data_IF_820243495572
#
_entry.id   IF_820243495572
#
_cell.length_a   1.000
_cell.length_b   1.000
_cell.length_c   1.000
_cell.angle_alpha   90.00
_cell.angle_beta   90.00
_cell.angle_gamma   90.00
#
_symmetry.space_group_name_H-M   'P 1'
#
loop_
_entity.id
_entity.type
_entity.pdbx_description
1 polymer ?
#
# COMPACT_ATOMS: atom_id res chain seq x y z
N UNK A 1 10.22 24.96 5.97
CA UNK A 1 9.64 26.07 6.05
C UNK A 1 8.40 25.55 6.11
N UNK A 2 7.47 25.88 6.83
CA UNK A 2 6.26 25.23 7.15
C UNK A 2 5.32 26.14 6.18
N UNK A 3 4.44 25.66 5.93
CA UNK A 3 3.29 26.18 5.00
C UNK A 3 1.54 25.59 5.68
N UNK A 4 0.78 26.50 5.81
CA UNK A 4 -0.58 25.86 6.23
C UNK A 4 -1.36 25.76 5.16
N UNK A 5 -1.74 24.33 4.98
CA UNK A 5 -3.13 24.75 3.93
C UNK A 5 -4.53 25.97 4.00
N UNK A 6 -4.99 26.13 5.31
CA UNK A 6 -5.74 26.91 5.86
C UNK A 6 -5.72 27.86 5.40
N UNK A 7 -4.34 29.39 5.26
CA UNK A 7 -3.76 30.30 4.68
C UNK A 7 -4.41 30.53 3.25
N UNK A 8 -4.63 29.11 2.62
CA UNK A 8 -4.80 29.36 1.41
C UNK A 8 -6.35 29.32 0.60
N UNK A 9 -7.05 29.27 1.65
CA UNK A 9 -8.41 28.87 1.63
C UNK A 9 -9.18 30.37 1.24
N UNK A 10 -9.15 31.51 1.47
CA UNK A 10 -9.11 32.47 1.34
C UNK A 10 -9.52 33.04 -0.05
N UNK A 11 -8.26 32.20 -1.24
CA UNK A 11 -8.62 32.55 -2.36
C UNK A 11 -8.36 31.27 -3.35
N UNK A 12 -9.24 30.13 -2.54
CA UNK A 12 -9.62 28.73 -3.41
C UNK A 12 -11.00 28.68 -3.57
N UNK A 13 -11.78 27.88 -4.55
CA UNK A 13 -13.39 27.65 -4.64
C UNK A 13 -13.28 26.19 -3.82
N UNK A 14 -11.98 25.41 -3.90
CA UNK A 14 -12.36 24.32 -3.28
C UNK A 14 -10.75 24.10 -2.53
N UNK A 15 -11.14 22.86 -1.52
CA UNK A 15 -9.86 22.86 -0.38
C UNK A 15 -8.77 22.14 -1.27
N UNK A 16 -9.34 21.39 -2.51
CA UNK A 16 -8.18 20.92 -3.24
C UNK A 16 -7.48 22.05 -4.00
N UNK A 17 -7.64 22.93 -4.69
CA UNK A 17 -7.77 24.65 -4.78
C UNK A 17 -6.39 25.02 -3.97
N UNK A 18 -6.90 24.88 -2.67
CA UNK A 18 -6.28 25.60 -1.73
C UNK A 18 -5.11 24.57 -1.51
N UNK A 19 -4.91 23.26 -1.32
CA UNK A 19 -4.04 22.26 -1.34
C UNK A 19 -2.79 22.37 -2.51
N UNK A 20 -3.21 22.60 -3.28
CA UNK A 20 -2.54 22.49 -4.98
C UNK A 20 -1.64 24.38 -4.62
N UNK A 21 -2.25 25.28 -4.21
CA UNK A 21 -1.35 26.38 -4.23
C UNK A 21 -0.46 26.42 -3.50
N UNK A 22 -0.87 25.93 -1.72
CA UNK A 22 -0.03 25.20 -0.95
C UNK A 22 1.08 24.52 -1.80
N UNK A 23 0.96 23.67 -2.23
CA UNK A 23 2.37 22.88 -2.42
C UNK A 23 2.96 23.39 -3.61
N UNK A 24 2.79 24.13 -4.41
CA UNK A 24 3.04 24.88 -5.78
C UNK A 24 3.64 26.18 -4.64
N UNK A 25 3.69 27.02 -3.94
CA UNK A 25 4.44 27.33 -3.08
C UNK A 25 5.51 27.22 -2.07
N UNK A 26 5.39 25.52 -1.57
CA UNK A 26 5.80 25.14 -0.94
C UNK A 26 7.54 24.51 -2.10
N UNK A 27 6.61 24.01 -3.07
CA UNK A 27 7.93 23.45 -4.16
C UNK A 27 8.97 24.45 -5.13
N UNK A 28 8.55 25.76 -4.52
CA UNK A 28 9.32 26.91 -4.56
C UNK A 28 10.81 26.69 -3.98
N UNK A 29 10.76 25.87 -2.74
CA UNK A 29 11.67 25.90 -1.98
C UNK A 29 12.37 24.46 -2.23
N UNK A 30 13.75 24.43 -2.41
CA UNK A 30 14.93 23.88 -2.55
C UNK A 30 15.01 22.61 -1.67
N UNK A 31 14.60 23.30 -0.22
CA UNK A 31 14.95 22.29 0.69
C UNK A 31 13.94 21.38 1.54
N UNK A 32 13.95 20.59 2.59
CA UNK A 32 12.67 20.59 3.32
C UNK A 32 11.91 21.35 3.56
N UNK A 33 10.54 20.94 3.14
CA UNK A 33 9.57 21.40 3.60
C UNK A 33 7.94 21.07 4.50
N UNK A 34 7.27 21.04 5.08
CA UNK A 34 5.98 20.96 5.50
C UNK A 34 5.00 21.63 5.29
N UNK A 35 4.05 21.02 5.10
CA UNK A 35 2.57 20.74 4.96
C UNK A 35 1.91 20.64 5.47
N UNK A 36 0.67 21.58 6.08
CA UNK A 36 0.42 21.59 7.64
C UNK A 36 -0.91 21.01 7.53
N UNK A 37 -1.64 20.54 7.35
CA UNK A 37 -2.76 20.09 7.42
C UNK A 37 -3.60 20.68 8.83
N UNK A 38 -4.58 21.20 9.02
CA UNK A 38 -5.22 21.53 10.95
C UNK A 38 -6.45 22.55 10.50
N UNK A 39 -7.12 22.91 11.74
CA UNK A 39 -8.14 23.58 11.88
C UNK A 39 -9.65 23.54 10.89
N UNK A 40 -9.72 22.74 10.12
CA UNK A 40 -10.40 21.82 9.46
C UNK A 40 -10.54 20.43 9.13
N UNK A 41 -11.23 20.09 8.64
CA UNK A 41 -11.34 18.99 7.68
C UNK A 41 -11.64 19.64 6.48
N UNK A 42 -10.78 18.82 5.23
CA UNK A 42 -10.59 19.00 3.83
C UNK A 42 -11.36 17.77 3.35
N UNK A 43 -11.74 18.58 2.51
CA UNK A 43 -12.71 17.43 1.37
C UNK A 43 -12.08 17.94 -0.36
N UNK A 44 -11.43 16.79 -0.79
CA UNK A 44 -10.40 16.26 -1.81
C UNK A 44 -11.21 15.98 -2.70
N UNK A 45 -10.86 16.13 -4.15
CA UNK A 45 -11.90 15.86 -5.36
C UNK A 45 -10.72 15.46 -6.31
N UNK A 46 -9.48 15.06 -6.06
CA UNK A 46 -8.00 14.65 -6.68
C UNK A 46 -7.13 14.35 -5.99
N UNK A 47 -6.14 13.34 -6.45
CA UNK A 47 -5.12 13.00 -5.59
C UNK A 47 -4.13 14.44 -5.17
N UNK A 48 -3.75 14.63 -3.97
CA UNK A 48 -2.67 15.63 -2.80
C UNK A 48 -1.19 14.69 -3.73
N UNK A 49 -0.31 15.65 -4.61
CA UNK A 49 0.19 15.80 -5.24
C UNK A 49 1.94 15.88 -4.09
N UNK A 50 3.00 14.42 -3.85
CA UNK A 50 4.06 14.73 -3.25
C UNK A 50 5.47 15.01 -4.04
N UNK A 51 5.80 15.44 -3.60
CA UNK A 51 7.08 15.89 -4.29
C UNK A 51 8.33 15.55 -3.26
N UNK A 52 9.19 15.35 -3.59
CA UNK A 52 10.79 15.38 -2.98
C UNK A 52 11.00 16.40 -2.08
N UNK A 53 11.61 15.99 -0.76
CA UNK A 53 11.62 16.49 0.77
C UNK A 53 10.34 17.59 0.95
N UNK A 54 9.28 16.15 1.40
CA UNK A 54 8.42 17.05 1.87
C UNK A 54 7.71 16.20 2.58
N UNK A 55 7.40 16.84 4.17
CA UNK A 55 6.58 16.41 5.39
C UNK A 55 5.10 16.73 5.20
N UNK A 56 4.23 16.00 5.14
CA UNK A 56 3.05 16.40 5.65
C UNK A 56 2.83 16.13 6.97
N UNK A 57 2.27 17.01 7.34
CA UNK A 57 1.75 16.71 9.04
C UNK A 57 -0.26 16.93 8.85
N UNK A 58 -0.77 16.09 9.00
CA UNK A 58 -2.34 16.32 9.47
C UNK A 58 -2.70 16.34 11.04
N UNK A 59 -2.66 17.29 11.18
CA UNK A 59 -3.15 17.65 12.81
C UNK A 59 -4.49 18.02 13.15
N UNK A 60 -4.98 16.74 13.88
CA UNK A 60 -6.22 16.72 14.19
C UNK A 60 -7.01 17.14 13.37
N UNK A 61 -7.47 16.08 12.50
CA UNK A 61 -8.31 17.12 10.99
C UNK A 61 -8.30 15.42 10.36
N UNK A 62 -9.32 15.46 9.62
CA UNK A 62 -9.53 14.62 8.61
C UNK A 62 -9.00 15.21 7.32
N UNK A 63 -8.61 14.52 6.30
CA UNK A 63 -8.59 14.32 4.59
C UNK A 63 -9.99 13.30 4.30
N UNK A 64 -10.97 13.34 3.66
CA UNK A 64 -11.73 13.13 2.76
C UNK A 64 -11.96 13.20 1.61
N UNK A 65 -12.01 12.24 0.64
CA UNK A 65 -12.70 12.53 -0.64
C UNK A 65 -14.00 12.42 -0.62
N UNK A 66 -14.32 13.35 -1.77
CA UNK A 66 -15.86 14.12 -2.49
C UNK A 66 -16.20 12.65 -2.85
N UNK A 67 -17.27 12.43 -2.66
CA UNK A 67 -18.15 11.20 -3.66
C UNK A 67 -17.55 11.02 -4.58
N UNK A 68 -17.84 9.94 -5.21
CA UNK A 68 -17.37 9.26 -6.40
C UNK A 68 -16.15 10.06 -7.27
N UNK A 69 -15.07 10.42 -6.28
CA UNK A 69 -14.04 10.65 -6.77
C UNK A 69 -12.91 8.94 -7.00
N UNK A 70 -12.36 8.84 -8.20
CA UNK A 70 -11.79 7.77 -8.61
C UNK A 70 -10.41 7.90 -8.77
N UNK A 71 -9.49 8.27 -7.38
CA UNK A 71 -8.31 8.49 -7.13
C UNK A 71 -7.27 8.76 -6.27
N UNK A 72 -6.06 8.63 -6.34
CA UNK A 72 -5.64 8.39 -4.48
C UNK A 72 -6.07 9.52 -3.82
N UNK A 73 -5.70 9.50 -2.63
CA UNK A 73 -5.44 10.40 -1.75
C UNK A 73 -4.40 11.28 -1.93
N UNK A 74 -3.53 10.69 -1.49
CA UNK A 74 -1.79 10.71 -1.50
C UNK A 74 -1.19 9.68 -2.85
N UNK A 75 -0.32 10.89 -3.67
CA UNK A 75 0.43 10.33 -4.67
C UNK A 75 1.86 10.94 -4.84
N UNK A 76 2.57 10.53 -5.28
CA UNK A 76 3.95 10.87 -5.72
C UNK A 76 3.96 11.96 -6.96
N UNK A 77 4.56 12.99 -7.02
CA UNK A 77 4.50 13.33 -8.23
C UNK A 77 5.38 13.57 -9.51
N UNK A 78 6.06 12.03 -9.12
CA UNK A 78 6.99 11.65 -9.52
C UNK A 78 6.33 10.71 -11.11
N UNK A 79 5.28 10.20 -10.68
CA UNK A 79 4.32 9.39 -11.87
C UNK A 79 3.59 10.07 -12.59
N UNK A 80 4.25 9.92 -13.84
CA UNK A 80 3.87 10.64 -15.34
C UNK A 80 2.37 9.71 -16.04
N UNK A 81 1.58 10.08 -15.85
CA UNK A 81 0.40 9.97 -16.60
C UNK A 81 0.20 10.07 -18.28
N UNK A 82 -0.11 9.39 -18.75
CA UNK A 82 -0.16 9.50 -20.30
C UNK A 82 -1.90 10.31 -20.25
N UNK A 83 -1.80 11.83 -20.27
CA UNK A 83 -2.83 12.55 -20.39
C UNK A 83 -3.74 12.06 -21.71
N UNK A 84 -3.32 11.14 -22.69
CA UNK A 84 -4.69 10.98 -24.25
C UNK A 84 -5.52 9.54 -23.75
N UNK A 85 -4.49 9.02 -22.30
CA UNK A 85 -5.47 7.92 -22.20
C UNK A 85 -6.48 8.18 -21.00
N UNK A 86 -8.09 8.00 -21.30
CA UNK A 86 -8.60 8.82 -20.11
C UNK A 86 -8.73 7.69 -18.60
N UNK A 87 -7.79 6.22 -19.04
CA UNK A 87 -7.56 5.64 -17.93
C UNK A 87 -6.16 6.03 -16.95
N UNK A 88 -5.65 7.54 -17.44
CA UNK A 88 -4.50 7.64 -16.72
C UNK A 88 -3.19 6.57 -16.20
N UNK A 89 -2.72 5.96 -17.84
CA UNK A 89 -2.04 5.44 -17.60
C UNK A 89 -0.85 5.59 -17.57
N UNK A 90 0.64 5.46 -16.59
CA UNK A 90 1.88 5.90 -15.98
C UNK A 90 2.38 5.27 -17.32
N UNK A 91 2.96 6.32 -17.81
CA UNK A 91 4.38 6.38 -18.97
C UNK A 91 5.39 6.45 -18.55
N UNK A 92 5.93 6.81 -17.46
CA UNK A 92 7.10 7.16 -16.39
C UNK A 92 6.98 6.91 -14.86
N UNK A 93 8.13 7.03 -14.38
CA UNK A 93 8.46 7.29 -13.03
C UNK A 93 9.64 7.44 -12.64
N UNK A 94 10.13 9.22 -12.48
CA UNK A 94 10.83 9.53 -11.53
C UNK A 94 11.43 9.27 -10.38
N UNK A 95 12.77 9.23 -9.84
CA UNK A 95 12.84 8.68 -8.62
C UNK A 95 12.01 10.77 -7.64
N UNK A 96 11.98 9.88 -6.51
CA UNK A 96 11.62 10.95 -4.92
C UNK A 96 12.15 10.34 -3.75
N UNK A 97 12.41 11.45 -2.96
CA UNK A 97 12.93 10.89 -1.96
C UNK A 97 12.57 12.05 -0.62
N UNK A 98 12.91 11.44 0.76
CA UNK A 98 12.89 11.93 2.06
C UNK A 98 11.20 12.95 1.90
N UNK A 99 10.44 12.08 2.39
CA UNK A 99 8.65 12.34 2.14
C UNK A 99 8.37 11.59 3.26
N UNK A 100 7.49 12.31 4.19
CA UNK A 100 6.66 12.16 5.62
C UNK A 100 5.65 12.13 5.09
N UNK A 101 4.40 11.17 5.83
CA UNK A 101 3.22 11.68 5.68
C UNK A 101 2.80 11.19 7.79
N UNK A 102 2.56 12.09 8.45
CA UNK A 102 2.60 12.18 10.06
C UNK A 102 1.00 12.66 10.35
N UNK A 103 0.40 11.73 10.72
CA UNK A 103 -0.47 11.89 11.83
C UNK A 103 -0.64 12.38 13.44
N UNK A 104 -1.06 13.70 13.60
CA UNK A 104 -1.11 13.99 14.80
C UNK A 104 -2.11 13.87 15.62
N UNK A 105 -2.31 13.63 16.99
CA UNK A 105 -3.63 13.75 17.42
C UNK A 105 -5.17 12.29 16.83
N UNK A 106 -6.18 13.42 16.82
CA UNK A 106 -7.25 12.43 15.95
C UNK A 106 -6.93 12.87 14.34
N UNK A 107 -5.74 11.99 13.69
CA UNK A 107 -5.66 12.53 12.25
C UNK A 107 -6.47 11.16 11.30
N UNK A 108 -7.03 11.59 10.52
CA UNK A 108 -7.26 10.83 9.52
C UNK A 108 -7.78 11.04 8.12
N UNK A 109 -7.84 10.02 7.24
CA UNK A 109 -7.68 10.02 6.12
C UNK A 109 -8.66 8.84 5.58
N UNK A 110 -9.70 9.15 4.34
CA UNK A 110 -11.00 8.45 4.70
C UNK A 110 -11.39 8.42 3.48
N UNK A 111 -11.68 7.67 2.33
CA UNK A 111 -12.35 7.69 1.06
C UNK A 111 -13.50 8.41 0.99
N UNK A 112 -14.07 8.26 -0.07
CA UNK A 112 -15.46 8.41 -0.34
C UNK A 112 -16.50 7.57 -0.42
N UNK A 113 -17.76 8.16 0.23
CA UNK A 113 -18.99 7.29 0.41
C UNK A 113 -19.51 7.06 -0.39
N UNK A 114 -19.77 7.01 -1.57
CA UNK A 114 -20.45 7.19 -2.96
C UNK A 114 -19.47 6.77 -3.89
N UNK A 115 -19.37 5.38 -4.47
CA UNK A 115 -18.10 5.11 -5.30
C UNK A 115 -18.72 5.65 -6.78
N UNK A 116 -17.83 5.84 -7.73
CA UNK A 116 -17.92 6.14 -8.68
C UNK A 116 -18.22 4.86 -9.43
N UNK A 117 -19.24 4.98 -10.33
CA UNK A 117 -19.82 4.06 -11.26
C UNK A 117 -19.05 4.31 -12.89
N UNK A 118 -18.23 2.84 -13.06
CA UNK A 118 -18.00 2.64 -14.75
C UNK A 118 -18.71 1.13 -15.23
N UNK A 119 -18.32 1.33 -16.44
CA UNK A 119 -18.61 0.14 -17.12
C UNK A 119 -17.10 -0.68 -17.09
N UNK A 120 -17.71 -1.52 -16.89
CA UNK A 120 -16.86 -3.11 -16.66
C UNK A 120 -16.48 -3.53 -18.02
N UNK A 121 -14.94 -3.63 -19.00
CA UNK A 121 -15.30 -3.97 -19.77
C UNK A 121 -15.34 -5.82 -20.32
N UNK A 122 -14.76 -6.28 -19.09
CA UNK A 122 -15.23 -7.92 -19.58
C UNK A 122 -16.39 -8.21 -18.92
N UNK A 123 -17.55 -7.66 -18.37
CA UNK A 123 -18.63 -8.56 -17.88
C UNK A 123 -19.90 -7.46 -18.09
N UNK A 124 -19.48 -6.62 -19.27
CA UNK A 124 -20.27 -5.80 -19.89
C UNK A 124 -21.45 -5.43 -19.12
N UNK A 125 -21.40 -4.25 -18.12
CA UNK A 125 -22.16 -4.18 -17.08
C UNK A 125 -21.76 -3.06 -16.73
N UNK A 126 -22.17 -2.08 -15.66
CA UNK A 126 -22.38 -0.81 -15.07
C UNK A 126 -21.94 -1.78 -13.76
N UNK A 127 -20.91 -0.94 -12.72
CA UNK A 127 -20.60 -1.65 -11.54
C UNK A 127 -19.43 -0.52 -10.81
N UNK A 128 -19.61 -0.78 -9.43
CA UNK A 128 -18.79 0.34 -8.45
C UNK A 128 -17.31 0.11 -8.61
N UNK A 129 -16.55 0.99 -9.09
CA UNK A 129 -14.77 1.16 -9.28
C UNK A 129 -14.16 1.15 -8.26
N UNK A 130 -13.89 -0.21 -7.78
CA UNK A 130 -13.38 -0.40 -6.41
C UNK A 130 -12.49 -1.48 -6.48
N UNK A 131 -10.97 -1.77 -6.06
CA UNK A 131 -10.48 -2.67 -6.05
C UNK A 131 -9.71 -3.10 -6.92
N UNK A 132 -9.71 -3.78 -8.04
CA UNK A 132 -9.70 -4.64 -9.38
C UNK A 132 -9.92 -3.81 -10.40
N UNK A 133 -10.61 -2.46 -9.83
CA UNK A 133 -11.55 -2.05 -11.00
C UNK A 133 -10.40 -2.07 -12.03
N UNK A 134 -10.87 -2.22 -13.30
CA UNK A 134 -10.62 -1.59 -14.17
C UNK A 134 -9.57 -0.71 -14.93
N UNK A 135 -8.61 0.06 -15.23
CA UNK A 135 -7.73 1.08 -15.54
C UNK A 135 -6.75 1.21 -14.17
N UNK A 136 -7.15 2.28 -13.38
CA UNK A 136 -7.04 3.28 -12.23
C UNK A 136 -6.97 2.44 -10.97
N UNK A 137 -5.90 1.63 -9.90
CA UNK A 137 -6.59 1.44 -9.01
C UNK A 137 -5.86 2.65 -7.74
N UNK A 138 -7.63 2.74 -7.24
CA UNK A 138 -7.45 4.31 -6.32
C UNK A 138 -6.66 3.52 -4.93
N UNK A 139 -5.83 3.49 -4.86
CA UNK A 139 -4.89 3.60 -3.43
C UNK A 139 -4.81 4.63 -2.93
N UNK A 140 -4.78 4.04 -1.86
CA UNK A 140 -5.24 5.62 -0.60
C UNK A 140 -3.89 6.16 -0.54
N UNK A 141 -2.87 5.45 -0.64
CA UNK A 141 -1.37 6.37 -0.51
C UNK A 141 -1.02 5.71 -1.26
N UNK A 142 -0.33 6.07 -2.56
CA UNK A 142 0.42 5.33 -3.44
C UNK A 142 2.04 6.13 -3.96
N UNK A 143 3.03 5.40 -3.22
CA UNK A 143 4.44 6.10 -3.76
C UNK A 143 5.10 4.77 -4.51
N UNK A 144 6.05 5.12 -5.57
CA UNK A 144 6.80 4.39 -6.59
C UNK A 144 8.07 4.81 -6.70
N UNK A 145 9.07 4.73 -6.38
CA UNK A 145 10.21 4.62 -7.11
C UNK A 145 11.23 5.53 -5.70
N UNK A 146 10.76 4.89 -4.30
CA UNK A 146 10.72 6.62 -3.15
C UNK A 146 11.50 6.05 -2.60
N UNK A 147 12.32 6.78 -1.65
CA UNK A 147 13.23 6.38 -0.96
C UNK A 147 12.90 7.39 0.39
N UNK A 148 13.65 6.98 1.58
CA UNK A 148 13.44 7.50 2.64
C UNK A 148 11.93 8.09 2.86
N UNK A 149 11.29 6.94 3.22
CA UNK A 149 9.70 7.31 3.29
C UNK A 149 9.33 7.09 4.62
N UNK A 150 8.78 7.98 5.73
CA UNK A 150 8.21 7.97 7.01
C UNK A 150 6.04 7.71 6.71
N UNK A 151 5.43 6.76 7.05
CA UNK A 151 4.08 6.97 7.26
C UNK A 151 3.41 6.80 8.67
N UNK A 152 3.46 7.57 9.28
CA UNK A 152 3.08 7.25 10.86
C UNK A 152 1.96 7.90 11.59
N UNK A 153 0.85 7.33 12.65
CA UNK A 153 0.01 8.28 13.28
C UNK A 153 -1.23 8.46 12.69
N UNK A 154 -1.56 7.44 12.01
CA UNK A 154 -2.75 7.89 10.64
C UNK A 154 -3.62 6.52 10.95
N UNK A 155 -5.37 7.14 11.15
CA UNK A 155 -6.06 6.49 10.86
C UNK A 155 -6.77 6.58 9.46
N UNK A 156 -6.97 5.25 9.05
CA UNK A 156 -7.27 4.96 7.73
C UNK A 156 -8.72 4.36 7.16
N UNK A 157 -9.42 4.64 7.05
CA UNK A 157 -10.61 3.89 6.30
C UNK A 157 -11.56 4.29 5.35
N UNK A 158 -12.41 3.75 5.15
CA UNK A 158 -12.94 3.72 3.39
C UNK A 158 -12.49 3.36 2.47
N UNK A 159 -11.34 2.71 2.51
CA UNK A 159 -10.52 2.91 0.95
C UNK A 159 -11.51 1.98 -0.10
N UNK A 160 -10.57 2.39 -1.49
CA UNK A 160 -11.61 1.70 -2.13
C UNK A 160 -10.72 0.50 -2.98
N UNK A 161 -9.48 0.46 -2.72
CA UNK A 161 -8.31 -0.68 -3.50
C UNK A 161 -7.68 -0.58 -1.47
N UNK A 162 -6.57 -1.04 -2.05
CA UNK A 162 -5.03 -1.39 -1.30
C UNK A 162 -5.42 0.05 -0.33
N UNK A 163 -4.57 -0.05 0.67
CA UNK A 163 -4.81 1.31 1.56
C UNK A 163 -3.22 1.96 1.18
N UNK A 164 -2.04 1.35 1.21
CA UNK A 164 -0.77 2.23 1.68
C UNK A 164 0.29 0.92 0.38
N UNK A 165 0.84 1.82 -0.71
CA UNK A 165 1.34 0.88 -1.62
C UNK A 165 2.57 1.57 -2.08
N UNK A 166 4.01 0.60 -2.34
CA UNK A 166 4.90 0.96 -2.73
C UNK A 166 5.32 0.34 -3.74
N UNK A 167 5.99 0.78 -4.79
CA UNK A 167 6.64 -0.20 -5.89
C UNK A 167 8.44 0.29 -5.83
N UNK A 168 9.04 -0.68 -5.84
CA UNK A 168 10.55 -0.03 -6.17
C UNK A 168 11.36 1.14 -5.50
N UNK A 169 10.57 1.19 -4.01
CA UNK A 169 10.74 1.82 -3.22
C UNK A 169 11.88 1.16 -1.89
N UNK A 170 12.32 2.01 -1.55
CA UNK A 170 13.18 1.76 -0.32
C UNK A 170 13.71 2.36 0.73
N UNK A 171 14.12 2.15 2.07
CA UNK A 171 14.08 2.91 3.47
C UNK A 171 12.86 3.43 3.91
N UNK A 172 11.76 2.29 3.68
CA UNK A 172 10.20 2.91 4.19
C UNK A 172 9.81 2.52 5.30
N UNK A 173 9.29 3.45 6.27
CA UNK A 173 8.85 3.26 7.88
C UNK A 173 7.42 3.68 7.80
N UNK A 174 6.93 2.70 8.01
CA UNK A 174 5.28 2.58 8.13
C UNK A 174 4.83 2.06 9.15
N UNK A 175 4.48 3.04 10.58
CA UNK A 175 3.89 2.30 11.80
C UNK A 175 2.97 3.39 12.36
N UNK A 176 2.48 2.77 13.14
CA UNK A 176 1.09 3.13 14.27
C UNK A 176 -0.31 3.75 13.51
N UNK A 177 -0.35 2.88 12.71
CA UNK A 177 -1.34 3.06 11.67
C UNK A 177 -2.90 2.23 12.03
N UNK A 178 -3.65 2.84 12.32
CA UNK A 178 -5.43 1.78 12.36
C UNK A 178 -5.50 2.05 10.72
N UNK A 179 -6.02 1.05 10.22
CA UNK A 179 -6.39 1.03 8.83
C UNK A 179 -8.36 0.26 9.10
N UNK A 180 -9.02 0.52 8.60
CA UNK A 180 -10.16 0.16 8.16
C UNK A 180 -10.68 0.00 6.67
N UNK A 181 -10.46 -0.96 6.02
CA UNK A 181 -10.62 -1.46 4.78
C UNK A 181 -11.68 -2.32 4.60
N UNK A 182 -12.58 -2.30 4.05
CA UNK A 182 -14.01 -3.65 3.67
C UNK A 182 -14.27 -3.45 2.26
N UNK A 183 -13.24 -3.78 1.49
CA UNK A 183 -13.67 -3.19 0.15
C UNK A 183 -12.65 -4.56 -0.73
N UNK A 184 -13.09 -4.77 -1.75
CA UNK A 184 -12.40 -5.60 -2.74
C UNK A 184 -10.87 -5.27 -3.11
N UNK A 185 -10.07 -6.42 -2.62
CA UNK A 185 -8.71 -6.05 -3.01
C UNK A 185 -8.41 -4.51 -1.88
N UNK A 186 -9.04 -5.15 -0.37
CA UNK A 186 -8.60 -3.92 0.58
C UNK A 186 -7.38 -4.49 1.02
N UNK A 187 -6.53 -4.64 0.84
CA UNK A 187 -5.33 -4.86 1.42
C UNK A 187 -4.48 -3.51 2.25
N UNK A 188 -3.61 -3.36 3.52
CA UNK A 188 -3.15 -2.57 3.98
C UNK A 188 -1.84 -2.05 3.87
N UNK A 189 -1.65 -2.48 3.68
CA UNK A 189 0.48 -2.16 3.39
C UNK A 189 1.03 -2.92 2.50
N UNK A 190 1.30 -2.64 1.14
CA UNK A 190 1.68 -3.34 0.42
C UNK A 190 3.34 -3.30 -0.73
N UNK A 191 4.27 -3.68 -0.08
CA UNK A 191 5.44 -3.67 -0.54
C UNK A 191 5.64 -4.36 -2.14
N UNK A 192 5.50 -3.97 -3.10
CA UNK A 192 5.48 -4.24 -4.56
C UNK A 192 7.26 -4.77 -5.06
N UNK A 193 7.00 -5.09 -6.10
CA UNK A 193 8.43 -5.31 -6.68
C UNK A 193 9.40 -4.65 -6.34
N UNK A 194 10.70 -4.85 -6.11
CA UNK A 194 11.75 -4.21 -5.72
C UNK A 194 12.47 -3.03 -4.43
N UNK A 195 10.77 -3.23 -3.93
CA UNK A 195 11.21 -2.68 -2.19
C UNK A 195 12.09 -3.31 -1.78
N UNK A 196 13.13 -2.77 -0.80
CA UNK A 196 13.58 -3.20 0.40
C UNK A 196 14.12 -2.39 1.35
N UNK A 197 14.48 -2.72 2.26
CA UNK A 197 14.87 -2.08 3.68
C UNK A 197 13.96 -1.08 4.22
N UNK A 198 12.54 -2.46 4.58
CA UNK A 198 11.29 -1.34 4.63
C UNK A 198 11.17 -2.38 6.17
N UNK A 199 10.43 -1.25 6.64
CA UNK A 199 9.69 -1.70 8.08
C UNK A 199 8.22 -1.67 8.67
N UNK A 200 7.22 -2.30 8.58
CA UNK A 200 6.21 -2.09 9.22
C UNK A 200 5.99 -2.68 10.80
N UNK A 201 5.63 -1.63 11.92
CA UNK A 201 5.34 -1.64 12.95
C UNK A 201 4.19 -1.54 13.92
N UNK A 202 3.44 -1.82 14.64
CA UNK A 202 2.07 -1.15 15.56
C UNK A 202 1.24 -0.77 14.18
N UNK A 203 0.79 -1.98 13.79
CA UNK A 203 -0.65 -1.68 12.44
C UNK A 203 -1.82 -2.45 13.55
N UNK A 204 -3.09 -1.69 13.05
CA UNK A 204 -4.47 -2.03 14.17
C UNK A 204 -5.12 -1.84 12.87
N UNK A 205 -6.07 -2.94 13.48
CA UNK A 205 -7.54 -2.83 12.75
C UNK A 205 -8.05 -4.13 11.96
N UNK A 206 -8.69 -3.66 10.84
CA UNK A 206 -9.45 -5.04 9.43
C UNK A 206 -8.67 -4.25 8.45
N UNK A 207 -8.58 -5.46 7.91
CA UNK A 207 -8.59 -5.72 6.04
C UNK A 207 -9.21 -6.94 5.60
N UNK A 208 -10.14 -6.55 4.48
CA UNK A 208 -10.57 -7.50 3.82
C UNK A 208 -9.74 -8.29 2.67
N UNK A 209 -8.83 -7.90 2.44
CA UNK A 209 -7.51 -8.71 1.76
C UNK A 209 -6.39 -8.65 2.92
N UNK A 210 -5.28 -9.04 2.15
CA UNK A 210 -4.19 -8.79 3.13
C UNK A 210 -3.55 -7.98 3.66
N UNK A 211 -3.38 -7.92 5.40
CA UNK A 211 -2.84 -6.39 6.16
C UNK A 211 -1.55 -6.33 5.40
N UNK A 212 -0.28 -6.95 5.41
CA UNK A 212 0.95 -6.53 4.96
C UNK A 212 1.18 -7.79 3.79
N UNK A 213 1.26 -6.89 2.56
CA UNK A 213 1.88 -8.12 1.31
C UNK A 213 3.18 -8.00 0.99
N UNK A 214 3.41 -8.71 0.76
CA UNK A 214 5.23 -8.43 -0.28
C UNK A 214 4.75 -9.44 -1.30
N UNK A 215 4.66 -8.45 -2.41
CA UNK A 215 4.38 -9.06 -3.42
C UNK A 215 5.60 -9.20 -4.76
N UNK A 216 6.58 -9.88 -4.87
CA UNK A 216 7.48 -9.41 -5.90
C UNK A 216 6.84 -10.40 -7.67
N UNK A 217 5.99 -9.98 -8.19
CA UNK A 217 5.15 -10.56 -9.30
C UNK A 217 5.90 -9.83 -10.54
N UNK A 218 7.11 -8.80 -10.30
CA UNK A 218 7.49 -7.76 -11.79
C UNK A 218 7.67 -9.06 -12.93
N UNK A 219 6.79 -8.90 -14.19
CA UNK A 219 7.74 -9.93 -15.33
C UNK A 219 8.44 -9.36 -16.38
N UNK A 220 9.44 -8.17 -15.72
CA UNK A 220 10.22 -7.66 -16.41
C UNK A 220 10.26 -7.22 -17.89
N UNK A 221 11.12 -6.50 -18.72
CA UNK A 221 10.42 -5.42 -19.57
C UNK A 221 9.45 -6.38 -20.89
N UNK A 222 9.81 -7.02 -21.35
CA UNK A 222 9.37 -8.07 -22.74
C UNK A 222 7.59 -9.16 -22.07
N UNK A 223 7.61 -8.63 -20.72
CA UNK A 223 6.08 -9.57 -20.52
C UNK A 223 5.15 -8.01 -19.75
N UNK A 224 5.52 -6.98 -19.59
CA UNK A 224 4.80 -5.86 -19.78
C UNK A 224 4.26 -5.30 -20.79
N UNK A 225 2.99 -6.57 -21.20
CA UNK A 225 1.67 -5.71 -21.68
C UNK A 225 1.27 -4.66 -20.31
N UNK A 226 1.65 -3.53 -21.20
CA UNK A 226 0.59 -2.57 -20.26
C UNK A 226 -0.88 -2.46 -21.03
N UNK A 227 -1.35 -3.40 -19.87
CA UNK A 227 -2.48 -3.84 -19.91
C UNK A 227 -3.39 -2.72 -19.58
N UNK A 228 -4.08 -2.30 -20.20
CA UNK A 228 -4.65 -0.97 -20.25
C UNK A 228 -5.77 -1.21 -19.25
N UNK A 229 -5.46 -2.14 -18.04
CA UNK A 229 -6.48 -2.51 -17.50
C UNK A 229 -6.02 -2.85 -15.77
N UNK A 230 -4.85 -2.94 -15.94
CA UNK A 230 -4.12 -2.84 -14.59
C UNK A 230 -2.73 -1.48 -14.08
N UNK A 231 -2.29 -1.04 -14.30
CA UNK A 231 -2.23 0.10 -14.66
C UNK A 231 -0.67 0.43 -13.11
N UNK A 232 -1.66 -0.05 -12.16
CA UNK A 232 -1.12 0.99 -11.10
C UNK A 232 0.02 0.46 -10.44
N UNK A 233 0.49 -0.71 -10.90
CA UNK A 233 1.40 -1.52 -10.00
C UNK A 233 2.92 -1.77 -10.60
N UNK A 234 3.20 -1.54 -11.81
CA UNK A 234 4.29 -1.33 -12.00
C UNK A 234 4.55 -0.41 -12.78
N UNK A 235 4.49 1.07 -12.96
CA UNK A 235 5.13 2.04 -13.88
C UNK A 235 6.26 2.07 -14.57
N UNK A 236 6.09 1.80 -15.84
CA UNK A 236 7.07 1.41 -16.72
C UNK A 236 8.22 2.85 -16.59
N UNK A 237 9.43 2.58 -16.45
CA UNK A 237 10.33 3.12 -16.57
C UNK A 237 12.07 2.40 -17.33
N UNK A 238 12.09 3.05 -18.37
CA UNK A 238 13.69 2.87 -18.43
C UNK A 238 14.58 2.72 -17.25
N UNK A 239 14.94 3.19 -16.76
CA UNK A 239 15.49 2.80 -15.56
C UNK A 239 15.44 1.97 -14.60
N UNK A 240 13.95 1.56 -14.47
CA UNK A 240 14.16 0.41 -13.89
C UNK A 240 13.88 -1.34 -14.96
N UNK A 241 14.38 -1.13 -16.13
CA UNK A 241 14.63 -2.25 -16.69
C UNK A 241 15.25 -3.33 -16.12
N UNK A 242 16.50 -2.98 -15.49
CA UNK A 242 17.92 -3.68 -15.13
C UNK A 242 17.51 -3.80 -13.92
N UNK A 243 16.47 -3.59 -13.01
CA UNK A 243 16.38 -3.38 -11.49
C UNK A 243 15.65 -4.79 -11.20
N UNK A 244 16.03 -5.58 -10.19
CA UNK A 244 15.98 -6.42 -9.56
C UNK A 244 14.54 -6.19 -8.88
N UNK A 245 13.78 -7.10 -9.42
CA UNK A 245 12.16 -7.17 -8.90
C UNK A 245 11.82 -7.64 -7.51
N UNK A 246 12.86 -8.28 -6.76
CA UNK A 246 13.01 -9.15 -5.65
C UNK A 246 12.51 -8.15 -4.24
N UNK A 247 11.95 -8.39 -3.35
CA UNK A 247 11.98 -8.20 -2.51
C UNK A 247 12.79 -8.93 -0.88
N UNK A 248 13.15 -7.46 -0.33
CA UNK A 248 14.75 -7.96 0.88
C UNK A 248 14.58 -7.07 1.92
N UNK A 249 15.13 -7.73 3.17
CA UNK A 249 15.38 -6.87 3.97
C UNK A 249 14.17 -6.05 4.41
N UNK A 250 13.28 -7.04 5.23
CA UNK A 250 11.92 -6.23 5.48
C UNK A 250 11.89 -6.61 6.77
N UNK A 251 11.31 -6.04 7.81
CA UNK A 251 10.58 -5.87 8.80
C UNK A 251 9.54 -5.76 8.97
N UNK A 252 9.08 -6.53 9.94
CA UNK A 252 7.19 -6.83 9.82
C UNK A 252 6.72 -6.71 11.62
N UNK A 253 6.26 -6.29 12.54
CA UNK A 253 6.53 -6.41 13.69
C UNK A 253 4.99 -5.67 14.52
N UNK A 254 4.58 -6.45 15.48
CA UNK A 254 3.37 -5.83 16.13
C UNK A 254 2.31 -5.52 15.28
N UNK A 255 1.84 -5.99 14.27
CA UNK A 255 0.35 -6.70 13.83
C UNK A 255 -0.71 -6.99 14.30
N UNK A 256 -1.54 -6.33 14.94
CA UNK A 256 -2.80 -6.45 15.97
C UNK A 256 -4.11 -6.12 14.69
N UNK A 257 -4.47 -7.48 14.04
CA UNK A 257 -5.72 -7.42 13.03
C UNK A 257 -6.62 -8.23 12.40
N UNK A 258 -7.82 -7.66 12.72
CA UNK A 258 -8.68 -8.68 11.66
C UNK A 258 -8.75 -8.33 10.43
N UNK A 259 -9.72 -9.48 9.53
CA UNK A 259 -9.82 -9.39 8.27
C UNK A 259 -10.48 -10.85 7.97
N UNK A 260 -9.78 -10.82 6.22
CA UNK A 260 -10.30 -11.72 5.40
C UNK A 260 -8.53 -12.31 5.03
N UNK A 261 -8.40 -12.97 3.77
CA UNK A 261 -7.16 -13.67 3.36
C UNK A 261 -5.90 -13.97 4.15
N UNK A 262 -4.89 -13.00 4.36
CA UNK A 262 -4.14 -12.82 5.26
C UNK A 262 -3.27 -11.82 6.19
N UNK A 263 -3.05 -11.84 7.27
CA UNK A 263 -2.22 -10.86 7.98
C UNK A 263 -1.10 -10.60 7.08
N UNK A 264 -0.46 -11.70 7.36
CA UNK A 264 1.39 -11.50 6.52
C UNK A 264 1.04 -12.38 4.92
N UNK A 265 1.69 -12.29 3.73
CA UNK A 265 1.44 -12.98 3.02
C UNK A 265 3.30 -12.16 2.42
N UNK A 266 4.14 -13.48 1.86
CA UNK A 266 5.44 -13.31 1.31
C UNK A 266 4.85 -14.21 -0.20
N UNK A 267 4.88 -13.75 -1.41
CA UNK A 267 4.58 -13.54 -2.76
C UNK A 267 5.56 -13.18 -3.40
N UNK A 268 6.18 -14.42 -4.16
CA UNK A 268 7.10 -14.22 -5.61
C UNK A 268 6.72 -14.91 -6.79
N UNK A 269 7.08 -14.98 -8.35
CA UNK A 269 6.94 -15.57 -9.38
C UNK A 269 7.87 -14.39 -10.38
N UNK A 270 7.71 -15.56 -11.46
CA UNK A 270 8.61 -15.20 -12.61
C UNK A 270 10.01 -14.43 -12.07
N UNK A 271 10.76 -15.57 -11.34
CA UNK A 271 12.17 -15.69 -11.11
C UNK A 271 12.47 -14.52 -9.99
N UNK A 272 11.39 -13.75 -9.76
CA UNK A 272 11.44 -12.48 -8.68
C UNK A 272 12.11 -13.35 -6.79
N UNK A 273 12.87 -12.76 -5.97
CA UNK A 273 12.88 -13.47 -4.70
C UNK A 273 12.61 -12.26 -3.72
N UNK A 274 11.81 -13.19 -2.38
CA UNK A 274 11.46 -12.62 -1.37
C UNK A 274 12.09 -13.18 0.01
N UNK A 275 13.17 -12.28 0.06
CA UNK A 275 14.02 -13.03 1.14
C UNK A 275 14.80 -11.82 2.18
N UNK A 276 15.55 -12.66 3.05
CA UNK A 276 15.83 -11.50 4.22
C UNK A 276 14.71 -11.23 5.13
N UNK A 277 13.79 -11.66 5.60
CA UNK A 277 12.06 -11.25 6.26
C UNK A 277 12.78 -11.16 7.42
N UNK A 278 11.95 -10.71 8.15
CA UNK A 278 11.61 -10.70 10.16
C UNK A 278 10.41 -10.33 10.23
N UNK A 279 9.21 -11.64 10.65
CA UNK A 279 7.79 -11.30 10.75
C UNK A 279 7.93 -11.97 12.49
N UNK A 280 7.07 -10.30 13.56
CA UNK A 280 7.20 -11.18 14.38
C UNK A 280 6.22 -10.34 15.28
N UNK A 281 5.02 -11.02 16.26
CA UNK A 281 4.12 -10.69 16.87
C UNK A 281 2.91 -10.16 16.02
N UNK A 282 2.86 -11.18 15.11
CA UNK A 282 1.79 -11.25 14.54
C UNK A 282 -0.03 -11.84 14.93
N UNK A 283 -0.47 -11.39 15.52
CA UNK A 283 -1.89 -11.29 16.36
C UNK A 283 -2.98 -11.46 15.27
N UNK A 284 -3.98 -12.12 15.51
CA UNK A 284 -5.83 -11.57 15.10
C UNK A 284 -6.35 -11.15 15.58
N UNK A 285 -7.38 -10.31 15.47
CA UNK A 285 -8.31 -10.03 15.83
C UNK A 285 -9.33 -11.14 16.38
N UNK A 286 -10.34 -11.05 16.44
CA UNK A 286 -11.71 -11.91 16.67
C UNK A 286 -12.69 -11.66 15.13
N UNK A 287 -12.18 -11.00 14.36
CA UNK A 287 -12.77 -10.36 13.35
C UNK A 287 -12.23 -10.73 12.08
N UNK A 288 -12.97 -11.27 11.42
CA UNK A 288 -12.77 -11.67 9.99
C UNK A 288 -12.92 -13.64 9.75
N UNK A 289 -12.38 -14.08 8.34
CA UNK A 289 -12.17 -15.24 8.59
C UNK A 289 -10.97 -15.56 7.42
N UNK A 290 -9.88 -15.88 7.86
CA UNK A 290 -8.52 -15.12 7.36
C UNK A 290 -7.93 -17.08 6.97
N UNK A 291 -8.01 -17.33 5.30
CA UNK A 291 -7.08 -18.00 5.08
C UNK A 291 -5.72 -18.79 5.73
N UNK A 292 -5.04 -17.68 5.88
CA UNK A 292 -3.53 -18.19 6.95
C UNK A 292 -3.49 -16.63 7.53
N UNK A 293 -2.95 -16.34 8.71
CA UNK A 293 -2.37 -15.34 9.88
C UNK A 293 -0.90 -15.12 9.05
N UNK A 294 0.07 -16.12 8.61
CA UNK A 294 1.22 -15.86 7.48
C UNK A 294 1.17 -16.56 6.69
N UNK A 295 1.46 -16.64 5.45
CA UNK A 295 0.94 -17.38 4.08
C UNK A 295 2.47 -17.04 3.36
N UNK A 296 3.58 -18.08 3.18
CA UNK A 296 4.38 -17.92 2.26
C UNK A 296 3.93 -18.43 0.62
N UNK A 297 4.10 -18.13 -0.57
CA UNK A 297 2.99 -18.05 -1.75
C UNK A 297 3.84 -17.91 -2.73
N UNK A 298 3.60 -18.98 -3.79
CA UNK A 298 3.99 -18.76 -5.19
C UNK A 298 3.23 -19.23 -6.29
N UNK A 299 1.92 -19.16 -5.90
CA UNK A 299 1.35 -19.54 -6.96
C UNK A 299 0.39 -18.62 -8.04
N UNK A 300 1.36 -17.33 -8.17
CA UNK A 300 0.70 -16.35 -9.36
C UNK A 300 1.37 -16.28 -10.78
N UNK A 301 1.97 -17.44 -10.52
CA UNK A 301 2.71 -17.61 -12.28
C UNK A 301 3.77 -18.07 -12.15
N UNK A 302 4.65 -18.60 -13.48
CA UNK A 302 5.61 -19.61 -13.86
C UNK A 302 7.03 -18.60 -13.24
N UNK A 303 8.24 -19.55 -13.35
CA UNK A 303 8.95 -19.27 -13.09
C UNK A 303 9.47 -19.66 -11.18
N UNK A 304 8.80 -20.23 -10.52
CA UNK A 304 9.75 -20.13 -9.47
C UNK A 304 10.62 -21.30 -9.16
N UNK A 305 11.39 -21.10 -8.24
CA UNK A 305 12.48 -21.84 -8.12
C UNK A 305 12.53 -22.10 -6.73
N UNK A 306 13.21 -23.08 -6.42
CA UNK A 306 13.79 -23.44 -4.67
C UNK A 306 14.53 -22.54 -4.32
N UNK A 307 14.02 -21.90 -3.02
CA UNK A 307 15.20 -20.08 -2.41
C UNK A 307 14.61 -19.11 -2.85
N UNK A 308 13.85 -19.16 -3.68
CA UNK A 308 13.06 -17.64 -4.19
C UNK A 308 12.22 -17.21 -3.35
N UNK A 309 11.71 -18.09 -1.89
CA UNK A 309 11.23 -17.37 -1.04
C UNK A 309 12.70 -17.97 0.46
N UNK A 310 13.10 -16.86 0.80
CA UNK A 310 14.46 -17.49 1.90
C UNK A 310 15.17 -16.61 2.93
N UNK A 311 15.45 -17.10 3.73
CA UNK A 311 16.28 -16.19 4.94
C UNK A 311 14.76 -15.70 5.62
N UNK A 312 13.63 -16.73 6.05
CA UNK A 312 12.66 -15.89 6.70
C UNK A 312 12.68 -16.38 8.19
N UNK A 313 12.52 -15.15 8.80
CA UNK A 313 12.20 -15.82 10.41
C UNK A 313 10.69 -15.42 10.04
N UNK A 314 9.94 -16.32 11.08
CA UNK A 314 8.74 -15.92 11.64
C UNK A 314 8.37 -16.25 13.02
N UNK A 315 8.37 -15.20 13.77
CA UNK A 315 8.61 -15.51 15.68
C UNK A 315 7.15 -14.74 15.85
N UNK A 316 6.28 -15.37 16.99
CA UNK A 316 5.39 -14.62 17.92
C UNK A 316 4.25 -14.25 16.27
N UNK A 317 3.19 -15.89 16.23
CA UNK A 317 1.95 -15.64 15.69
C UNK A 317 1.21 -16.40 16.25
N UNK A 318 -0.44 -15.30 16.35
CA UNK A 318 -1.30 -15.63 16.85
C UNK A 318 -2.86 -15.64 16.27
N UNK A 319 -2.97 -17.10 15.43
CA UNK A 319 -4.18 -17.46 14.66
C UNK A 319 -5.78 -17.55 15.59
N UNK A 320 -6.77 -16.65 15.44
CA UNK A 320 -7.94 -16.69 16.39
C UNK A 320 -8.82 -16.97 14.87
N UNK A 321 -8.71 -16.53 13.98
CA UNK A 321 -9.69 -16.76 12.83
C UNK A 321 -9.33 -17.56 12.07
N UNK A 322 -8.31 -17.51 11.42
CA UNK A 322 -7.85 -18.11 10.21
C UNK A 322 -7.50 -19.95 10.24
N UNK A 323 -7.34 -20.55 9.05
CA UNK A 323 -7.59 -21.72 8.94
C UNK A 323 -6.00 -22.15 9.46
N UNK A 324 -5.76 -21.69 9.08
CA UNK A 324 -3.29 -22.02 8.97
C UNK A 324 -3.57 -20.96 9.89
N UNK A 325 -2.45 -21.35 10.99
CA UNK A 325 -1.46 -20.17 11.57
C UNK A 325 -0.57 -19.86 10.67
N UNK A 326 0.38 -20.61 9.87
CA UNK A 326 1.41 -19.93 8.77
C UNK A 326 1.00 -21.20 7.88
N UNK A 327 0.78 -21.00 6.48
CA UNK A 327 0.48 -21.49 5.37
C UNK A 327 1.31 -21.73 4.46
N UNK A 328 2.46 -22.81 4.22
CA UNK A 328 3.40 -22.48 3.14
C UNK A 328 2.98 -23.46 1.55
N UNK A 329 3.05 -22.72 0.80
CA UNK A 329 2.92 -23.23 -0.04
C UNK A 329 4.03 -23.58 -1.71
N UNK A 330 5.14 -23.58 -0.91
CA UNK A 330 6.63 -23.70 -2.10
C UNK A 330 7.42 -24.43 -1.11
N UNK A 331 8.72 -24.63 -1.84
CA UNK A 331 10.11 -24.93 -1.20
C UNK A 331 10.59 -23.56 -0.27
N UNK A 332 11.45 -23.69 0.49
CA UNK A 332 12.13 -22.10 1.01
C UNK A 332 13.24 -22.69 1.47
N UNK A 333 13.99 -22.21 1.56
CA UNK A 333 15.13 -21.76 2.58
C UNK A 333 15.63 -20.90 3.45
N UNK A 334 16.28 -21.77 4.77
CA UNK A 334 16.52 -21.29 5.37
C UNK A 334 15.17 -20.25 6.08
N UNK A 335 14.58 -20.92 6.47
CA UNK A 335 13.36 -20.52 6.90
C UNK A 335 13.30 -21.35 8.85
N UNK A 336 12.46 -20.03 9.50
CA UNK A 336 13.14 -20.31 11.20
C UNK A 336 11.58 -20.03 11.23
N UNK A 337 10.72 -21.10 12.42
CA UNK A 337 9.81 -20.60 12.30
C UNK A 337 9.33 -21.28 13.78
N UNK A 338 8.95 -20.32 14.84
CA UNK A 338 8.79 -20.17 16.33
C UNK A 338 7.63 -19.67 17.24
N UNK A 339 7.04 -19.94 18.36
CA UNK A 339 6.38 -19.51 19.27
C UNK A 339 4.79 -19.00 18.16
N UNK A 340 4.22 -20.08 17.63
CA UNK A 340 2.76 -19.96 17.45
C UNK A 340 1.69 -20.83 17.63
N UNK A 341 0.59 -19.89 17.83
CA UNK A 341 -0.50 -20.93 18.66
C UNK A 341 -1.71 -20.73 17.59
N UNK A 342 -2.86 -21.54 17.36
CA UNK A 342 -3.87 -21.54 17.08
C UNK A 342 -4.78 -21.66 17.56
N UNK A 343 -5.82 -20.86 17.88
CA UNK A 343 -7.40 -20.57 18.58
C UNK A 343 -7.99 -20.78 18.15
N UNK A 344 -8.32 -20.80 16.73
CA UNK A 344 -9.72 -21.13 15.85
C UNK A 344 -9.88 -22.65 16.07
N UNK A 345 -10.62 -23.85 16.40
CA UNK A 345 -10.91 -24.70 16.98
C UNK A 345 -10.64 -25.63 15.71
N UNK A 346 -10.92 -24.53 14.62
CA UNK A 346 -10.86 -25.97 13.13
C UNK A 346 -9.86 -25.27 12.45
N UNK A 347 -9.39 -24.71 12.77
CA UNK A 347 -7.66 -24.03 12.25
C UNK A 347 -6.99 -24.76 12.29
N UNK A 348 -5.57 -25.22 11.55
CA UNK A 348 -4.27 -26.10 12.42
C UNK A 348 -3.50 -25.27 11.96
N UNK A 349 -2.16 -25.48 13.13
CA UNK A 349 -1.12 -24.53 13.51
C UNK A 349 0.09 -24.59 11.93
N UNK A 350 0.29 -25.66 11.24
CA UNK A 350 0.89 -25.30 9.75
C UNK A 350 0.34 -25.74 9.18
N UNK A 351 0.34 -25.61 7.75
CA UNK A 351 -0.54 -26.14 6.71
C UNK A 351 0.88 -26.17 5.66
N UNK A 352 1.23 -27.51 4.87
CA UNK A 352 2.46 -27.00 3.85
C UNK A 352 2.03 -27.99 2.71
N UNK A 353 1.53 -27.41 1.13
CA UNK A 353 1.80 -28.18 0.02
C UNK A 353 2.87 -28.70 -0.43
#
# INVERSE_FOLDING_TARGET
>A
MNFFVKDYLKNSITDSEAIEKCLSDANKILGDKTIIFNGKNYLIDRAILISSNTNIIIDNCTIKQNDCVFDNVFRGDNLILNELDPNGTPIDVSHIENIKILGKGDAKIIGCDKNKIGYHPYFDRLEDMVGDFWGWRTITISLSNAKNVEISGLKISNTKCWCICFDYSKNVFVHDIDIRSNVKNGDGIDFRSGCCYCEVDNITGYTSDDTVALTALSKGKEKRQLSKYLYTLEPYNSSHENIDGSIHHVKISNVYTGGNHHGVICLTAFGNKVHDIEIRNIIESKEGDRDATVMLYTGYGDGYNKGDLSNIIIDGVVANTAKSAVKITCETENLTIKNVSQNNINGVLFTKN
#
